data_IF_949578478014
#
_entry.id   IF_949578478014
#
_cell.length_a   1.000
_cell.length_b   1.000
_cell.length_c   1.000
_cell.angle_alpha   90.00
_cell.angle_beta   90.00
_cell.angle_gamma   90.00
#
_symmetry.space_group_name_H-M   'P 1'
#
loop_
_entity.id
_entity.type
_entity.pdbx_description
1 polymer ?
#
# COMPACT_ATOMS: atom_id res chain seq x y z
N UNK A 1 7.40 -15.00 -5.43
CA UNK A 1 7.88 -13.71 -4.76
C UNK A 1 7.14 -12.80 -5.63
N UNK A 2 7.34 -11.37 -5.05
CA UNK A 2 6.19 -10.06 -5.21
C UNK A 2 7.20 -9.87 -6.63
N UNK A 3 6.60 -9.77 -8.00
CA UNK A 3 6.80 -9.01 -8.80
C UNK A 3 6.77 -7.60 -9.33
N UNK A 4 5.36 -6.69 -8.60
CA UNK A 4 5.06 -5.35 -8.42
C UNK A 4 4.35 -5.05 -7.29
N UNK A 5 3.91 -4.17 -7.49
CA UNK A 5 3.46 -3.22 -6.20
C UNK A 5 3.05 -2.23 -7.05
N UNK A 6 1.66 -1.37 -7.58
CA UNK A 6 1.20 -0.45 -8.16
C UNK A 6 0.17 -0.18 -6.75
N UNK A 7 0.35 1.20 -6.73
CA UNK A 7 -0.94 1.95 -6.08
C UNK A 7 -1.82 2.33 -7.05
N UNK A 8 -3.18 2.79 -6.55
CA UNK A 8 -3.97 3.32 -7.38
C UNK A 8 -5.11 4.31 -6.56
N UNK A 9 -5.51 5.13 -7.22
CA UNK A 9 -6.81 6.16 -6.33
C UNK A 9 -6.49 6.69 -5.19
N UNK A 10 -5.20 7.42 -5.25
CA UNK A 10 -4.51 7.63 -3.95
C UNK A 10 -5.35 9.11 -3.77
N UNK A 11 -5.71 8.92 -2.24
CA UNK A 11 -6.12 10.11 -1.60
C UNK A 11 -4.90 10.82 -0.30
N UNK A 12 -4.86 11.67 -0.02
CA UNK A 12 -3.60 11.91 1.00
C UNK A 12 -4.51 13.59 1.77
N UNK A 13 -5.39 13.56 2.69
CA UNK A 13 -5.78 14.42 3.34
C UNK A 13 -4.38 14.65 4.55
N UNK A 14 -4.27 16.46 4.82
CA UNK A 14 -3.31 16.50 5.49
C UNK A 14 -4.01 17.43 6.95
N UNK A 15 -3.99 17.26 8.17
CA UNK A 15 -4.08 18.23 9.39
C UNK A 15 -2.41 18.36 10.11
N UNK A 16 -1.85 19.60 9.96
CA UNK A 16 -1.25 19.63 10.57
C UNK A 16 0.31 19.33 10.24
N UNK A 17 0.82 18.29 11.39
CA UNK A 17 1.61 17.76 11.16
C UNK A 17 1.56 16.07 10.94
N UNK A 18 -0.12 15.76 10.65
CA UNK A 18 -0.53 14.64 10.14
C UNK A 18 -1.49 14.56 9.53
N UNK A 19 -0.60 13.09 8.29
CA UNK A 19 -1.94 12.96 7.23
C UNK A 19 -2.35 11.55 7.28
N UNK A 20 -3.25 11.57 6.71
CA UNK A 20 -3.80 9.94 6.08
C UNK A 20 -4.08 10.10 4.78
N UNK A 21 -3.24 8.83 4.46
CA UNK A 21 -3.77 9.00 3.35
C UNK A 21 -4.29 7.01 2.67
N UNK A 22 -4.72 7.54 1.93
CA UNK A 22 -5.87 5.77 1.63
C UNK A 22 -5.78 5.74 0.20
N UNK A 23 -5.34 4.57 -0.38
CA UNK A 23 -5.21 4.00 -1.77
C UNK A 23 -5.45 2.47 -2.03
N UNK A 24 -5.46 1.89 -2.88
CA UNK A 24 -5.71 0.42 -3.49
C UNK A 24 -4.15 0.28 -3.95
N UNK A 25 -3.88 -0.82 -3.63
CA UNK A 25 -2.67 -1.59 -4.10
C UNK A 25 -3.17 -2.69 -4.49
N UNK A 26 -2.45 -2.89 -6.17
CA UNK A 26 -1.84 -4.58 -6.51
C UNK A 26 -0.64 -5.10 -6.45
N UNK A 27 -0.91 -6.47 -5.95
CA UNK A 27 0.64 -6.70 -5.59
C UNK A 27 0.64 -8.05 -6.97
N UNK A 28 1.58 -8.34 -7.55
CA UNK A 28 1.78 -9.17 -8.73
C UNK A 28 2.74 -10.18 -8.61
N UNK A 29 2.74 -11.10 -8.67
CA UNK A 29 3.86 -12.73 -8.59
C UNK A 29 4.29 -12.78 -9.36
N UNK A 30 5.85 -13.65 -8.88
CA UNK A 30 6.14 -14.39 -9.92
C UNK A 30 5.70 -15.76 -10.44
N UNK A 31 5.81 -16.71 -11.54
CA UNK A 31 5.05 -17.48 -11.47
C UNK A 31 6.00 -18.51 -10.42
N UNK A 32 5.01 -19.62 -9.80
CA UNK A 32 5.39 -20.69 -8.68
C UNK A 32 6.53 -21.57 -9.67
N UNK A 33 7.19 -22.70 -8.88
CA UNK A 33 8.06 -23.62 -9.53
C UNK A 33 7.20 -24.65 -10.40
N UNK A 34 6.01 -24.68 -10.48
CA UNK A 34 5.16 -25.68 -11.29
C UNK A 34 4.47 -24.64 -12.63
N UNK A 35 5.20 -23.56 -12.46
CA UNK A 35 4.72 -22.60 -13.72
C UNK A 35 3.35 -22.04 -13.76
N UNK A 36 2.73 -21.99 -12.58
CA UNK A 36 1.34 -21.64 -12.50
C UNK A 36 1.66 -19.75 -11.83
N UNK A 37 0.91 -18.78 -12.09
CA UNK A 37 0.92 -17.52 -11.55
C UNK A 37 0.17 -17.46 -10.59
N UNK A 38 0.08 -17.12 -9.63
CA UNK A 38 -1.23 -17.04 -8.29
C UNK A 38 -1.42 -15.57 -9.11
N UNK A 39 -2.88 -15.30 -8.56
CA UNK A 39 -3.46 -14.09 -8.61
C UNK A 39 -3.26 -13.01 -8.12
N UNK A 40 -3.15 -11.86 -8.64
CA UNK A 40 -2.51 -10.79 -7.84
C UNK A 40 -3.47 -10.14 -6.11
N UNK A 41 -3.15 -10.01 -6.06
CA UNK A 41 -3.44 -9.70 -4.36
C UNK A 41 -4.36 -8.12 -4.41
N UNK A 42 -5.36 -8.31 -3.82
CA UNK A 42 -5.86 -6.53 -4.11
C UNK A 42 -5.56 -5.73 -2.48
N UNK A 43 -5.35 -4.86 -2.08
CA UNK A 43 -5.34 -4.47 -1.15
C UNK A 43 -5.75 -3.23 -1.04
N UNK A 44 -6.77 -2.66 0.36
CA UNK A 44 -7.00 -1.27 0.36
C UNK A 44 -6.31 -0.61 1.86
N UNK A 45 -5.15 0.00 1.60
CA UNK A 45 -4.30 0.44 2.11
C UNK A 45 -5.04 2.17 2.92
N UNK A 46 -5.10 1.79 4.41
CA UNK A 46 -5.09 3.52 4.98
C UNK A 46 -3.84 3.47 5.77
N UNK A 47 -2.81 4.65 5.69
CA UNK A 47 -1.62 4.88 6.13
C UNK A 47 -1.67 6.06 7.09
N UNK A 48 -1.39 6.29 8.09
CA UNK A 48 -1.15 7.70 8.90
C UNK A 48 0.70 7.79 8.90
N UNK A 49 0.49 8.95 8.25
CA UNK A 49 1.78 9.74 8.72
C UNK A 49 2.04 10.73 9.53
N UNK A 50 3.18 11.23 9.89
CA UNK A 50 3.39 12.46 10.77
C UNK A 50 4.74 12.99 9.92
N UNK A 51 4.92 14.39 10.37
CA UNK A 51 5.36 15.45 10.11
C UNK A 51 6.51 15.18 11.22
N UNK A 52 7.96 15.15 10.85
CA UNK A 52 9.06 15.83 11.67
C UNK A 52 10.40 16.25 10.65
N UNK A 53 11.53 16.98 11.03
CA UNK A 53 12.47 17.56 10.61
C UNK A 53 12.83 17.37 9.30
N UNK A 54 12.97 15.51 9.17
CA UNK A 54 13.64 14.97 8.10
C UNK A 54 12.51 14.29 7.32
N UNK A 55 11.53 14.89 7.61
CA UNK A 55 10.26 14.70 6.20
C UNK A 55 9.28 13.48 6.93
N UNK A 56 7.98 13.15 6.37
CA UNK A 56 6.85 12.43 6.46
C UNK A 56 7.28 11.30 6.53
N UNK A 57 6.70 10.46 7.69
CA UNK A 57 6.86 9.16 8.29
C UNK A 57 6.03 8.21 8.57
N UNK A 58 5.63 7.29 7.95
CA UNK A 58 4.58 6.76 7.99
C UNK A 58 4.52 6.06 9.36
N UNK A 59 3.79 6.30 10.64
CA UNK A 59 3.66 6.06 12.08
C UNK A 59 2.98 4.74 12.13
N UNK A 60 1.37 4.73 11.38
CA UNK A 60 0.47 3.23 11.50
C UNK A 60 0.03 3.41 10.12
N UNK A 61 0.00 1.28 9.61
CA UNK A 61 -0.42 1.23 8.13
C UNK A 61 -1.74 0.24 9.09
N UNK A 62 -2.77 0.23 8.26
CA UNK A 62 -3.75 -0.86 8.10
C UNK A 62 -4.01 -0.88 6.86
N UNK A 63 -4.31 -2.62 6.53
CA UNK A 63 -3.89 -3.29 5.12
C UNK A 63 -5.25 -4.18 5.40
N UNK A 64 -5.76 -3.83 4.45
CA UNK A 64 -7.36 -5.58 4.31
C UNK A 64 -6.97 -5.50 2.95
N UNK A 65 -6.63 -6.92 2.84
CA UNK A 65 -6.81 -8.10 1.33
C UNK A 65 -7.79 -8.09 1.30
N UNK A 66 -8.33 -7.61 -0.14
CA UNK A 66 -9.86 -8.05 -0.57
C UNK A 66 -9.71 -9.16 -1.06
N UNK A 67 -10.83 -9.64 -1.22
CA UNK A 67 -10.84 -11.64 -1.77
C UNK A 67 -11.65 -11.24 -3.03
#
# INVERSE_FOLDING_TARGET
MVTGIHASDEVIDIWDDTALARYNLRVDFAPAADGTVPPSEHIRNTAVARRFPQGWLVVHNHEDVLA
#
